data_IF_903266485719
#
_entry.id   IF_903266485719
#
_cell.length_a   1.000
_cell.length_b   1.000
_cell.length_c   1.000
_cell.angle_alpha   90.00
_cell.angle_beta   90.00
_cell.angle_gamma   90.00
#
_symmetry.space_group_name_H-M   'P 1'
#
loop_
_entity.id
_entity.type
_entity.pdbx_description
1 polymer ?
#
# COMPACT_ATOMS: atom_id res chain seq x y z
N UNK A 1 -12.95 14.80 20.41
CA UNK A 1 -12.33 13.14 19.83
C UNK A 1 -12.41 13.55 18.20
N UNK A 2 -11.31 13.76 18.29
CA UNK A 2 -10.72 14.77 16.92
C UNK A 2 -10.77 14.52 15.80
N UNK A 3 -11.37 15.40 14.94
CA UNK A 3 -11.07 15.45 13.84
C UNK A 3 -10.12 15.06 12.73
N UNK A 4 -10.72 13.86 11.96
CA UNK A 4 -9.94 13.12 10.59
C UNK A 4 -9.77 14.06 9.75
N UNK A 5 -9.68 15.46 10.02
CA UNK A 5 -10.06 16.34 9.00
C UNK A 5 -8.58 16.69 7.90
N UNK A 6 -8.61 15.85 6.90
CA UNK A 6 -8.62 16.63 5.27
C UNK A 6 -7.36 16.92 5.10
N UNK A 7 -5.95 16.36 5.10
CA UNK A 7 -4.85 16.70 4.91
C UNK A 7 -5.37 15.65 2.81
N UNK A 8 -5.98 16.01 2.61
CA UNK A 8 -6.02 15.97 1.01
C UNK A 8 -5.19 17.05 0.37
N UNK A 9 -3.87 16.75 -0.45
CA UNK A 9 -3.62 17.74 -1.26
C UNK A 9 -4.34 18.29 -2.70
N UNK A 10 -4.76 19.39 -2.92
CA UNK A 10 -5.31 19.91 -3.93
C UNK A 10 -5.49 19.38 -5.15
N UNK A 11 -6.14 18.12 -5.43
CA UNK A 11 -6.59 17.72 -6.87
C UNK A 11 -7.74 17.80 -6.86
N UNK A 12 -8.57 18.72 -7.58
CA UNK A 12 -9.89 18.49 -8.13
C UNK A 12 -10.00 17.45 -9.10
N UNK A 13 -10.28 16.28 -8.84
CA UNK A 13 -10.81 15.29 -10.12
C UNK A 13 -12.16 14.90 -9.63
N UNK A 14 -12.76 14.68 -10.39
CA UNK A 14 -14.13 14.01 -10.52
C UNK A 14 -14.47 13.09 -9.24
N UNK A 15 -15.86 12.72 -9.07
CA UNK A 15 -16.26 11.69 -8.12
C UNK A 15 -16.01 10.54 -7.99
N UNK A 16 -15.90 9.79 -9.15
CA UNK A 16 -15.17 8.41 -9.78
C UNK A 16 -13.51 8.36 -9.71
N UNK A 17 -12.60 9.37 -9.64
CA UNK A 17 -11.57 8.89 -9.28
C UNK A 17 -11.05 9.01 -8.23
N UNK A 18 -11.50 9.59 -7.37
CA UNK A 18 -11.40 9.85 -6.30
C UNK A 18 -11.42 8.55 -5.88
N UNK A 19 -12.82 7.94 -5.30
CA UNK A 19 -13.47 6.75 -5.15
C UNK A 19 -13.36 5.68 -5.40
N UNK A 20 -12.28 5.59 -6.85
CA UNK A 20 -11.58 4.63 -7.28
C UNK A 20 -10.61 4.88 -6.72
N UNK A 21 -9.32 5.88 -6.50
CA UNK A 21 -8.54 5.50 -5.68
C UNK A 21 -8.47 5.29 -4.20
N UNK A 22 -9.45 5.68 -3.67
CA UNK A 22 -9.58 5.14 -2.43
C UNK A 22 -9.63 3.49 -2.14
N UNK A 23 -10.51 2.87 -3.49
CA UNK A 23 -10.52 1.56 -3.25
C UNK A 23 -9.38 0.66 -3.51
N UNK A 24 -8.69 1.09 -3.97
CA UNK A 24 -7.84 0.55 -4.77
C UNK A 24 -6.19 0.69 -3.55
N UNK A 25 -6.55 1.94 -2.62
CA UNK A 25 -5.65 2.10 -1.28
C UNK A 25 -5.94 1.58 -0.46
N UNK A 26 -7.15 0.94 -0.33
CA UNK A 26 -7.61 0.23 0.84
C UNK A 26 -7.21 -1.23 0.30
N UNK A 27 -7.33 -1.83 -0.84
CA UNK A 27 -6.76 -2.88 -1.40
C UNK A 27 -5.66 -3.64 -1.78
N UNK A 28 -4.75 -2.07 -1.63
CA UNK A 28 -2.84 -2.69 -1.51
C UNK A 28 -2.80 -2.01 -0.25
N UNK A 29 -3.57 -1.91 1.16
CA UNK A 29 -3.75 -2.02 2.42
C UNK A 29 -3.65 -3.29 2.87
N UNK A 30 -4.74 -3.93 2.18
CA UNK A 30 -5.14 -5.53 2.66
C UNK A 30 -4.10 -6.44 2.08
N UNK A 31 -3.52 -6.29 1.22
CA UNK A 31 -2.20 -6.87 0.30
C UNK A 31 -1.50 -7.16 1.46
N UNK A 32 -0.70 -6.03 1.45
CA UNK A 32 0.09 -6.04 2.78
C UNK A 32 0.08 -6.57 3.93
N UNK A 33 -1.09 -5.96 4.59
CA UNK A 33 -1.15 -6.58 5.87
C UNK A 33 -1.38 -8.39 6.15
N UNK A 34 -2.25 -8.43 4.86
CA UNK A 34 -2.69 -10.31 5.42
C UNK A 34 -2.05 -11.26 4.16
N UNK A 35 -1.53 -10.88 3.06
CA UNK A 35 -0.98 -11.30 2.00
C UNK A 35 0.42 -11.60 1.35
N UNK A 36 1.35 -10.85 2.57
CA UNK A 36 2.73 -10.68 2.81
C UNK A 36 3.33 -11.83 3.36
N UNK A 37 3.57 -12.85 2.66
CA UNK A 37 4.15 -13.85 3.20
C UNK A 37 5.79 -12.82 4.58
N UNK A 38 5.65 -14.18 5.98
CA UNK A 38 6.27 -13.74 7.17
C UNK A 38 7.57 -13.95 6.83
N UNK A 39 8.46 -14.19 7.90
CA UNK A 39 9.97 -14.52 7.63
C UNK A 39 10.03 -16.71 7.86
N UNK A 40 8.77 -17.11 7.92
CA UNK A 40 8.34 -18.33 7.69
C UNK A 40 7.63 -18.82 6.34
N UNK A 41 7.45 -17.82 5.80
CA UNK A 41 6.55 -17.64 4.72
C UNK A 41 5.33 -18.29 4.55
N UNK A 42 4.53 -17.62 6.11
CA UNK A 42 3.18 -17.88 6.18
C UNK A 42 2.55 -16.37 5.87
N UNK A 43 1.45 -16.31 5.57
CA UNK A 43 1.16 -15.46 5.36
C UNK A 43 -0.60 -14.93 6.79
N UNK A 44 -0.49 -13.37 6.92
CA UNK A 44 -1.79 -13.85 8.02
C UNK A 44 -3.09 -14.13 7.73
N UNK A 45 -3.12 -14.43 6.32
CA UNK A 45 -4.59 -15.20 5.69
C UNK A 45 -4.52 -16.70 6.69
N UNK A 46 -3.73 -17.20 5.92
CA UNK A 46 -3.12 -18.56 6.73
C UNK A 46 -3.13 -18.65 8.28
N UNK A 47 -2.65 -17.66 8.94
CA UNK A 47 -3.10 -17.82 10.24
C UNK A 47 -3.97 -17.69 11.19
N UNK A 48 -5.03 -16.68 10.50
CA UNK A 48 -6.18 -16.44 10.76
C UNK A 48 -7.23 -17.86 10.45
N UNK A 49 -6.98 -18.60 9.48
CA UNK A 49 -7.59 -20.00 8.94
C UNK A 49 -6.92 -21.21 9.67
N UNK A 50 -5.59 -21.14 10.38
CA UNK A 50 -5.34 -21.75 11.36
C UNK A 50 -5.56 -21.96 12.77
N UNK A 51 -6.07 -20.72 13.66
CA UNK A 51 -6.35 -19.75 14.63
C UNK A 51 -7.79 -20.16 14.57
N UNK A 52 -8.36 -20.30 13.72
CA UNK A 52 -9.67 -20.00 13.63
C UNK A 52 -10.52 -18.36 14.10
N UNK A 53 -9.96 -18.07 13.37
CA UNK A 53 -9.69 -15.85 13.54
C UNK A 53 -10.55 -15.45 12.36
N UNK A 54 -11.49 -14.64 11.94
CA UNK A 54 -12.16 -13.80 11.84
C UNK A 54 -11.49 -13.66 10.40
N UNK A 55 -11.96 -14.29 9.06
CA UNK A 55 -11.63 -13.95 7.33
C UNK A 55 -11.10 -12.76 7.46
N UNK A 56 -10.16 -12.20 6.63
CA UNK A 56 -9.19 -10.82 6.36
C UNK A 56 -10.56 -10.45 5.86
N UNK A 57 -10.99 -9.11 5.58
CA UNK A 57 -11.23 -8.68 4.78
C UNK A 57 -11.16 -9.01 3.06
N UNK A 58 -12.05 -9.22 2.09
CA UNK A 58 -11.84 -8.72 1.05
C UNK A 58 -11.15 -8.05 0.39
N UNK A 59 -9.77 -8.52 -0.33
CA UNK A 59 -9.36 -7.74 -1.52
C UNK A 59 -10.15 -7.05 -3.01
N UNK A 60 -11.13 -6.09 -2.56
CA UNK A 60 -11.85 -6.05 -3.70
C UNK A 60 -10.61 -5.02 -5.06
N UNK A 61 -11.03 -5.42 -5.72
CA UNK A 61 -10.15 -4.27 -7.16
C UNK A 61 -11.30 -4.36 -8.12
N UNK A 62 -11.77 -2.93 -7.75
CA UNK A 62 -13.02 -2.74 -8.90
C UNK A 62 -12.61 -2.80 -10.26
N UNK A 63 -12.95 -3.25 -11.12
CA UNK A 63 -12.78 -3.52 -12.82
C UNK A 63 -12.74 -2.11 -13.73
N UNK A 64 -12.71 -1.33 -13.19
CA UNK A 64 -12.06 0.36 -13.74
C UNK A 64 -11.04 0.47 -13.11
N UNK A 65 -10.16 -0.70 -12.29
CA UNK A 65 -9.11 -0.30 -11.15
C UNK A 65 -8.25 -1.56 -11.28
N UNK A 66 -9.00 -2.32 -12.58
CA UNK A 66 -7.48 -3.34 -12.72
C UNK A 66 -6.31 -3.01 -13.15
N UNK A 67 -6.40 -2.41 -13.87
CA UNK A 67 -5.33 -1.44 -15.22
C UNK A 67 -4.26 -1.06 -13.93
N UNK A 68 -5.04 -0.26 -13.32
CA UNK A 68 -3.88 0.08 -12.82
C UNK A 68 -3.52 -0.08 -11.36
N UNK A 69 -4.49 -1.31 -10.70
CA UNK A 69 -3.65 -2.53 -10.27
C UNK A 69 -2.66 -2.89 -10.83
N UNK A 70 -2.31 -3.51 -12.04
CA UNK A 70 -1.52 -4.00 -12.56
C UNK A 70 -0.27 -3.44 -12.63
N UNK A 71 -0.50 -1.87 -13.00
CA UNK A 71 0.70 -0.70 -13.35
C UNK A 71 1.33 -0.44 -12.24
N UNK A 72 0.94 -0.40 -10.65
CA UNK A 72 1.29 -0.15 -9.59
C UNK A 72 2.55 -1.16 -9.35
N UNK A 73 2.15 -2.58 -9.10
CA UNK A 73 2.96 -3.46 -9.08
C UNK A 73 3.86 -3.77 -10.34
N UNK A 74 3.54 -3.60 -11.12
CA UNK A 74 4.58 -3.24 -12.38
C UNK A 74 5.56 -2.55 -12.26
N UNK A 75 5.27 -1.51 -11.42
CA UNK A 75 6.61 -0.13 -11.29
C UNK A 75 7.22 -0.48 -10.10
N UNK A 76 6.20 -1.20 -9.19
CA UNK A 76 6.65 -1.03 -7.49
C UNK A 76 8.34 -2.52 -7.77
N UNK A 77 7.68 -3.37 -8.52
CA UNK A 77 8.60 -4.41 -8.33
C UNK A 77 10.19 -4.45 -9.17
N UNK A 78 10.01 -3.69 -9.63
CA UNK A 78 11.31 -2.97 -10.45
C UNK A 78 12.32 -2.33 -9.57
N UNK A 79 11.13 -1.50 -7.86
CA UNK A 79 12.17 -0.52 -7.27
C UNK A 79 12.37 -1.71 -5.99
N UNK A 80 13.74 -1.41 -5.39
CA UNK A 80 13.84 -1.26 -3.97
C UNK A 80 13.25 -0.63 -2.76
N UNK A 81 11.75 -0.67 -2.52
CA UNK A 81 10.38 -0.22 -1.69
C UNK A 81 10.92 -0.57 -0.14
N UNK A 82 11.63 -1.14 0.07
CA UNK A 82 12.66 -0.73 2.02
C UNK A 82 13.76 -0.79 1.76
N UNK A 83 14.25 0.64 2.66
CA UNK A 83 15.57 0.50 2.73
C UNK A 83 15.82 1.10 4.45
N UNK A 84 17.01 0.68 5.16
CA UNK A 84 17.11 0.84 6.19
C UNK A 84 15.88 1.05 6.91
N UNK A 85 14.94 -0.16 6.83
CA UNK A 85 14.07 -0.41 7.93
C UNK A 85 12.20 1.27 7.52
N UNK A 86 12.70 1.92 6.29
CA UNK A 86 11.68 3.01 6.44
C UNK A 86 11.38 2.21 5.00
N UNK A 87 9.70 2.17 4.82
CA UNK A 87 9.55 2.32 3.36
C UNK A 87 9.85 3.45 2.50
N UNK A 88 10.15 3.51 0.70
CA UNK A 88 10.43 4.20 0.11
C UNK A 88 9.50 4.24 -0.91
N UNK A 89 8.77 5.58 -1.17
CA UNK A 89 7.55 5.42 -1.92
C UNK A 89 8.71 5.88 -3.84
N UNK A 90 7.64 5.30 -4.58
CA UNK A 90 7.88 5.71 -6.01
C UNK A 90 8.50 6.89 -6.28
N UNK A 91 9.40 7.56 -6.37
CA UNK A 91 9.83 8.67 -7.02
C UNK A 91 9.25 9.32 -8.80
N UNK A 92 8.90 10.24 -8.97
CA UNK A 92 7.84 10.90 -10.60
C UNK A 92 8.92 10.35 -11.62
N UNK A 93 10.19 10.25 -11.53
CA UNK A 93 10.79 9.58 -12.32
C UNK A 93 11.10 8.63 -12.50
N UNK A 94 10.48 7.21 -11.51
CA UNK A 94 10.21 6.05 -12.31
C UNK A 94 9.28 6.16 -13.09
N UNK A 95 7.95 6.73 -12.50
CA UNK A 95 6.43 6.79 -13.66
C UNK A 95 6.52 7.14 -14.95
N UNK A 96 7.53 8.01 -15.20
CA UNK A 96 7.95 8.25 -15.76
C UNK A 96 8.95 7.51 -17.08
N UNK A 97 9.94 6.75 -16.61
CA UNK A 97 11.00 5.78 -17.06
C UNK A 97 9.99 4.93 -17.35
N UNK A 98 8.82 3.97 -16.71
CA UNK A 98 8.06 3.10 -17.04
C UNK A 98 7.27 3.22 -17.83
N UNK A 99 7.31 4.30 -17.96
CA UNK A 99 5.77 4.95 -19.08
C UNK A 99 6.27 4.91 -20.21
N UNK A 100 7.57 5.38 -20.37
CA UNK A 100 8.20 5.59 -21.93
C UNK A 100 8.92 3.76 -22.20
N UNK A 101 9.30 3.06 -21.25
CA UNK A 101 10.18 2.12 -21.56
C UNK A 101 8.65 1.09 -22.14
N UNK A 102 7.53 0.95 -21.13
CA UNK A 102 6.48 0.43 -22.16
C UNK A 102 5.86 1.09 -22.68
N UNK A 103 5.64 2.20 -23.48
CA UNK A 103 5.45 3.53 -24.45
C UNK A 103 3.81 3.61 -23.68
N UNK A 104 3.32 3.74 -22.48
CA UNK A 104 2.17 4.03 -22.53
C UNK A 104 2.05 5.32 -21.49
N UNK A 105 0.78 5.98 -21.79
CA UNK A 105 0.59 7.25 -21.65
C UNK A 105 0.24 7.36 -20.45
N UNK A 106 0.42 8.03 -18.82
CA UNK A 106 -0.78 7.89 -17.94
C UNK A 106 -0.78 9.70 -17.98
N UNK A 107 -2.48 9.36 -17.64
CA UNK A 107 -2.90 10.70 -17.32
C UNK A 107 -2.82 11.35 -15.68
N UNK A 108 -2.69 12.32 -15.76
CA UNK A 108 -2.58 13.19 -14.38
C UNK A 108 -3.83 12.45 -13.56
N UNK A 109 -4.92 12.37 -13.89
CA UNK A 109 -5.96 11.35 -13.00
C UNK A 109 -5.51 10.30 -12.72
N UNK A 110 -4.45 9.54 -14.11
CA UNK A 110 -4.14 7.76 -13.46
C UNK A 110 -2.73 7.93 -12.38
N UNK A 111 -2.25 9.14 -12.71
CA UNK A 111 -0.65 9.04 -12.35
C UNK A 111 -1.26 9.89 -10.32
N UNK A 112 -2.36 10.06 -9.99
CA UNK A 112 -3.25 10.47 -8.76
C UNK A 112 -3.60 9.49 -7.95
N UNK A 113 -4.18 8.42 -8.77
CA UNK A 113 -4.73 7.13 -8.31
C UNK A 113 -3.52 6.21 -7.91
N UNK A 114 -2.13 5.97 -9.02
CA UNK A 114 -1.09 5.42 -8.62
C UNK A 114 -0.31 6.12 -7.47
N UNK A 115 -0.43 7.38 -7.42
CA UNK A 115 0.08 7.79 -6.17
C UNK A 115 -0.62 7.60 -4.70
N UNK A 116 -2.05 7.26 -4.88
CA UNK A 116 -2.55 7.19 -3.64
C UNK A 116 -2.53 5.78 -3.28
N UNK A 117 -2.15 4.90 -4.39
CA UNK A 117 -1.84 3.45 -3.97
C UNK A 117 -0.62 3.35 -3.10
N UNK A 118 0.55 4.13 -3.96
CA UNK A 118 2.10 4.58 -3.07
C UNK A 118 1.90 4.74 -1.96
N UNK A 119 1.26 6.20 -1.55
CA UNK A 119 1.14 6.06 -0.21
C UNK A 119 0.15 5.35 0.57
N UNK A 120 -0.35 4.50 0.39
CA UNK A 120 -1.27 3.29 1.66
C UNK A 120 -0.04 1.95 1.53
N UNK A 121 0.64 2.04 0.35
CA UNK A 121 1.97 1.04 0.57
C UNK A 121 2.73 1.56 1.39
N UNK A 122 3.28 2.93 1.32
CA UNK A 122 4.20 3.14 2.41
C UNK A 122 3.93 3.15 3.93
N UNK A 123 2.47 3.77 3.58
CA UNK A 123 1.50 3.85 5.15
C UNK A 123 1.84 2.50 5.77
N UNK A 124 1.21 1.27 5.41
CA UNK A 124 0.88 0.13 5.76
C UNK A 124 2.24 -0.32 6.16
N UNK A 125 3.12 -0.58 4.98
CA UNK A 125 4.88 -1.24 5.16
C UNK A 125 5.53 -0.62 6.71
N UNK A 126 4.94 0.75 6.49
CA UNK A 126 5.78 1.32 7.98
C UNK A 126 5.01 0.85 8.80
N UNK A 127 4.19 0.93 8.76
CA UNK A 127 2.83 0.32 10.47
C UNK A 127 3.79 -1.52 10.31
N UNK A 128 3.65 -2.08 9.20
CA UNK A 128 4.59 -3.34 9.49
C UNK A 128 5.59 -4.05 10.06
N UNK A 129 7.07 -2.65 9.43
CA UNK A 129 8.07 -2.62 10.30
C UNK A 129 7.89 -2.44 11.35
N UNK A 130 7.52 -1.45 12.36
CA UNK A 130 7.05 -0.83 13.18
C UNK A 130 6.40 -2.02 14.41
N UNK A 131 5.56 -2.67 13.78
CA UNK A 131 5.01 -3.48 14.77
C UNK A 131 5.93 -4.98 14.44
N UNK A 132 6.64 -5.67 13.69
CA UNK A 132 7.94 -6.14 13.58
C UNK A 132 9.07 -5.75 14.61
N UNK A 133 9.68 -4.51 14.53
CA UNK A 133 10.15 -4.46 15.57
C UNK A 133 10.22 -4.02 17.03
N UNK A 134 8.92 -4.20 17.63
CA UNK A 134 8.40 -3.96 18.77
C UNK A 134 8.02 -4.93 19.26
N UNK A 135 7.32 -6.40 18.56
CA UNK A 135 8.07 -7.73 18.68
C UNK A 135 9.27 -7.68 18.99
N UNK A 136 10.74 -7.79 17.82
CA UNK A 136 11.42 -8.35 18.10
C UNK A 136 12.56 -7.57 19.49
N UNK A 137 12.34 -6.16 19.55
CA UNK A 137 13.31 -5.29 20.39
C UNK A 137 12.24 -4.83 21.42
N UNK A 138 11.34 -5.34 22.55
CA UNK A 138 10.43 -4.78 23.20
C UNK A 138 11.12 -3.58 24.09
N UNK A 139 10.71 -2.30 24.05
CA UNK A 139 10.63 -1.51 25.31
C UNK A 139 11.10 -1.94 26.50
N UNK A 140 12.76 -1.83 27.27
CA UNK A 140 12.65 -2.07 28.20
C UNK A 140 11.80 -1.59 29.19
N UNK A 141 10.77 -2.18 30.18
CA UNK A 141 10.29 -1.91 31.22
C UNK A 141 10.98 -0.67 32.11
N UNK A 142 10.51 0.45 31.94
CA UNK A 142 11.52 1.58 33.47
C UNK A 142 10.64 0.89 34.77
N UNK A 143 11.68 0.54 35.70
CA UNK A 143 11.44 -0.09 37.03
C UNK A 143 10.76 1.05 37.57
N UNK A 144 9.54 0.85 38.34
CA UNK A 144 9.37 2.18 39.51
C UNK A 144 10.02 1.84 40.66
#
# INVERSE_FOLDING_TARGET
MDSFANQRCGWRYGGFFLSLADDLAEAVSIQLRFYTPDENGETREELHERFDEAPPPPRIIPEAGETYWQWYWEISDTLRRVTDGAPNPIPPTEYLAWAQMTGRIVWPSEYAILQAMDRAFCKMTGQEIKEYMERKFPPKQKGK
#
